data_IF_659687886938
#
_entry.id   IF_659687886938
#
_cell.length_a   1.000
_cell.length_b   1.000
_cell.length_c   1.000
_cell.angle_alpha   90.00
_cell.angle_beta   90.00
_cell.angle_gamma   90.00
#
_symmetry.space_group_name_H-M   'P 1'
#
loop_
_entity.id
_entity.type
_entity.pdbx_description
1 polymer ?
#
# COMPACT_ATOMS: atom_id res chain seq x y z
N UNK A 1 30.12 -21.84 -17.44
CA UNK A 1 29.63 -21.15 -16.45
C UNK A 1 28.00 -20.68 -16.49
N UNK A 2 26.99 -20.98 -15.89
CA UNK A 2 25.89 -20.08 -15.91
C UNK A 2 25.98 -18.40 -16.23
N UNK A 3 25.51 -17.82 -17.60
CA UNK A 3 25.41 -16.21 -17.71
C UNK A 3 24.87 -15.67 -16.96
N UNK A 4 23.12 -16.61 -16.19
CA UNK A 4 22.18 -15.99 -15.53
C UNK A 4 21.77 -17.18 -14.77
N UNK A 5 20.93 -16.56 -13.84
CA UNK A 5 20.29 -17.63 -12.48
C UNK A 5 19.05 -16.76 -12.45
N UNK A 6 18.53 -17.28 -11.53
CA UNK A 6 16.60 -16.99 -10.50
C UNK A 6 17.12 -17.33 -9.26
N UNK A 7 16.89 -16.41 -8.13
CA UNK A 7 16.32 -16.60 -6.65
C UNK A 7 14.72 -16.41 -6.54
N UNK A 8 13.91 -17.06 -5.97
CA UNK A 8 13.11 -17.38 -5.02
C UNK A 8 13.53 -16.74 -3.58
N UNK A 9 12.98 -15.91 -2.90
CA UNK A 9 12.83 -15.18 -2.03
C UNK A 9 11.64 -14.97 -1.46
N UNK A 10 11.49 -15.99 -0.49
CA UNK A 10 10.56 -16.04 -0.13
C UNK A 10 10.56 -15.41 1.80
N UNK A 11 9.47 -14.36 2.47
CA UNK A 11 9.61 -13.34 3.47
C UNK A 11 9.99 -14.09 4.30
N UNK A 12 9.17 -15.36 4.71
CA UNK A 12 9.52 -16.12 5.89
C UNK A 12 10.11 -17.90 6.00
N UNK A 13 11.18 -17.33 5.00
CA UNK A 13 12.36 -17.82 5.01
C UNK A 13 13.53 -16.99 5.86
N UNK A 14 14.91 -18.52 6.34
CA UNK A 14 15.66 -17.55 7.14
C UNK A 14 15.27 -17.21 8.50
N UNK A 15 14.52 -17.32 8.98
CA UNK A 15 13.55 -17.02 10.56
C UNK A 15 14.61 -17.46 11.81
N UNK A 16 15.31 -18.30 11.74
CA UNK A 16 16.27 -18.72 12.67
C UNK A 16 17.55 -17.66 12.05
N UNK A 17 17.63 -17.32 11.53
CA UNK A 17 18.89 -15.68 11.05
C UNK A 17 18.37 -14.79 11.71
N UNK A 18 17.44 -14.17 10.93
CA UNK A 18 16.46 -13.21 11.20
C UNK A 18 15.02 -13.21 11.78
N UNK A 19 14.58 -12.84 12.88
CA UNK A 19 13.67 -13.73 13.27
C UNK A 19 12.68 -12.63 13.39
N UNK A 20 12.87 -11.10 12.94
CA UNK A 20 12.11 -10.35 13.20
C UNK A 20 11.66 -9.60 11.58
N UNK A 21 11.99 -10.68 10.39
CA UNK A 21 11.25 -10.63 9.28
C UNK A 21 9.68 -10.33 9.16
N UNK A 22 9.46 -9.67 8.46
CA UNK A 22 7.83 -9.57 7.99
C UNK A 22 7.93 -9.46 6.38
N UNK A 23 6.17 -9.79 6.17
CA UNK A 23 6.27 -10.21 5.00
C UNK A 23 6.37 -8.61 4.24
N UNK A 24 6.54 -7.54 4.74
CA UNK A 24 6.78 -6.45 3.90
C UNK A 24 8.44 -6.02 3.95
N UNK A 25 9.16 -6.62 4.90
CA UNK A 25 10.66 -6.03 5.18
C UNK A 25 11.27 -7.70 5.39
N UNK A 26 12.04 -8.23 4.57
CA UNK A 26 12.80 -9.67 5.23
C UNK A 26 13.88 -9.51 4.30
N UNK A 27 14.66 -10.01 5.05
CA UNK A 27 16.02 -10.63 5.01
C UNK A 27 16.02 -12.20 4.48
N UNK A 28 16.93 -12.65 3.14
CA UNK A 28 16.74 -13.99 2.84
C UNK A 28 18.54 -14.52 3.25
N UNK A 29 18.59 -15.57 3.76
CA UNK A 29 20.19 -16.07 3.74
C UNK A 29 20.09 -16.80 2.71
N UNK A 30 20.99 -17.04 1.81
CA UNK A 30 21.19 -17.81 0.70
C UNK A 30 21.59 -19.50 0.98
N UNK A 31 21.63 -20.10 0.66
CA UNK A 31 22.39 -21.78 0.71
C UNK A 31 23.75 -21.49 0.56
N UNK A 32 24.32 -20.80 -0.42
CA UNK A 32 25.88 -20.33 -0.66
C UNK A 32 26.09 -18.89 -0.82
N UNK A 33 27.56 -18.48 -0.75
CA UNK A 33 27.41 -17.23 -0.74
C UNK A 33 27.92 -17.15 -2.73
N UNK A 34 27.15 -16.52 -3.30
CA UNK A 34 27.04 -16.15 -4.67
C UNK A 34 28.19 -14.74 -4.97
N UNK A 35 29.18 -15.67 -6.10
CA UNK A 35 29.64 -14.55 -6.43
C UNK A 35 29.73 -14.14 -8.26
N UNK A 36 29.73 -12.97 -8.02
CA UNK A 36 29.34 -12.35 -9.75
C UNK A 36 30.42 -11.77 -9.84
N UNK A 37 31.47 -12.28 -11.01
CA UNK A 37 32.26 -11.63 -11.68
C UNK A 37 32.14 -11.06 -12.97
N UNK A 38 32.73 -9.89 -12.71
CA UNK A 38 32.03 -8.94 -14.17
C UNK A 38 30.95 -7.85 -13.71
N UNK A 39 29.98 -7.07 -14.65
CA UNK A 39 28.95 -6.04 -14.09
C UNK A 39 28.16 -7.53 -14.70
N UNK A 40 27.20 -7.16 -13.82
CA UNK A 40 25.66 -7.83 -13.68
C UNK A 40 24.61 -6.77 -13.77
N UNK A 41 23.42 -7.12 -13.81
CA UNK A 41 22.03 -6.52 -13.24
C UNK A 41 20.70 -7.62 -13.14
N UNK A 42 20.13 -7.08 -12.31
CA UNK A 42 19.09 -7.89 -11.57
C UNK A 42 17.72 -7.51 -11.82
N UNK A 43 16.44 -8.14 -12.63
CA UNK A 43 14.94 -8.07 -12.40
C UNK A 43 13.89 -8.02 -11.22
N UNK A 44 13.37 -7.92 -10.70
CA UNK A 44 11.99 -8.80 -10.26
C UNK A 44 10.78 -9.22 -11.60
N UNK A 45 10.91 -10.79 -11.46
CA UNK A 45 10.29 -10.99 -12.76
C UNK A 45 9.03 -11.95 -12.24
N UNK A 46 8.79 -12.02 -10.62
CA UNK A 46 7.50 -12.72 -10.53
C UNK A 46 7.14 -11.72 -8.98
N UNK A 47 6.47 -11.91 -8.19
CA UNK A 47 5.73 -11.22 -6.67
C UNK A 47 5.05 -11.87 -6.47
N UNK A 48 4.44 -12.75 -5.80
CA UNK A 48 3.85 -13.14 -5.00
C UNK A 48 3.26 -12.39 -3.55
N UNK A 49 2.15 -12.03 -3.38
CA UNK A 49 1.73 -11.59 -2.32
C UNK A 49 0.69 -11.24 -1.53
N UNK A 50 0.33 -11.37 -0.74
CA UNK A 50 -1.02 -11.25 0.14
C UNK A 50 -1.86 -9.76 0.25
N UNK A 51 -2.53 -9.81 -0.54
CA UNK A 51 -3.99 -8.66 -0.36
C UNK A 51 -4.56 -8.61 0.58
N UNK A 52 -3.59 -8.34 1.82
CA UNK A 52 -3.68 -8.68 3.33
C UNK A 52 -3.92 -7.00 4.46
N UNK A 53 -4.18 -6.17 3.75
CA UNK A 53 -3.89 -4.47 4.61
C UNK A 53 -5.49 -4.32 4.70
N UNK A 54 -5.81 -3.59 5.64
CA UNK A 54 -6.99 -2.48 5.85
C UNK A 54 -7.36 -1.74 5.13
N UNK A 55 -8.36 -1.66 5.06
CA UNK A 55 -8.74 0.38 3.86
C UNK A 55 -8.34 1.52 4.71
N UNK A 56 -8.73 1.45 6.29
CA UNK A 56 -8.33 2.33 7.05
C UNK A 56 -7.09 1.74 8.08
N UNK A 57 -5.87 2.61 8.28
CA UNK A 57 -4.79 2.00 9.23
C UNK A 57 -5.27 1.16 10.37
N UNK A 58 -4.63 0.55 10.87
CA UNK A 58 -5.17 -0.11 12.16
C UNK A 58 -4.01 0.41 13.28
N UNK A 59 -4.26 1.04 14.51
CA UNK A 59 -3.85 1.12 15.47
C UNK A 59 -4.08 3.02 15.33
N UNK A 60 -4.69 3.19 14.73
CA UNK A 60 -5.24 4.43 14.84
C UNK A 60 -6.80 4.35 14.71
N UNK A 61 -7.15 5.21 15.78
CA UNK A 61 -8.64 5.66 15.84
C UNK A 61 -9.41 5.88 14.65
N UNK A 62 -10.19 5.32 14.02
CA UNK A 62 -10.86 5.94 12.82
C UNK A 62 -11.98 6.12 13.31
N UNK A 63 -11.81 7.81 13.22
CA UNK A 63 -13.46 8.48 14.20
C UNK A 63 -13.50 9.49 13.06
N UNK A 64 -15.23 9.69 13.11
CA UNK A 64 -15.50 11.32 12.22
C UNK A 64 -16.33 11.83 13.56
N UNK A 65 -16.31 13.14 13.95
CA UNK A 65 -16.78 14.07 14.58
C UNK A 65 -18.30 14.83 14.16
N UNK A 66 -18.95 15.04 15.21
CA UNK A 66 -20.15 15.95 14.33
C UNK A 66 -20.48 16.09 15.94
N UNK A 67 -21.57 17.67 15.67
CA UNK A 67 -21.82 18.41 17.08
C UNK A 67 -23.57 18.92 16.12
N UNK A 68 -24.27 19.20 17.03
CA UNK A 68 -25.65 20.22 16.45
C UNK A 68 -25.53 21.48 17.53
N UNK A 69 -25.30 22.35 17.09
CA UNK A 69 -26.10 23.34 17.90
C UNK A 69 -24.84 23.74 18.94
N UNK A 70 -25.01 24.29 20.16
CA UNK A 70 -23.93 24.83 20.74
C UNK A 70 -23.70 23.00 21.81
N UNK A 71 -23.80 21.99 21.32
CA UNK A 71 -23.63 20.76 22.09
C UNK A 71 -22.05 20.37 21.51
N UNK A 72 -21.01 19.77 22.59
CA UNK A 72 -19.89 19.15 21.98
C UNK A 72 -20.15 18.48 20.99
N UNK A 73 -18.86 18.07 20.39
CA UNK A 73 -18.33 17.19 19.50
C UNK A 73 -18.49 15.76 20.34
N UNK A 74 -19.31 15.16 19.36
CA UNK A 74 -19.21 13.77 20.01
C UNK A 74 -18.20 12.82 18.50
N UNK A 75 -17.89 11.79 18.84
CA UNK A 75 -17.15 10.95 18.24
C UNK A 75 -17.66 10.01 17.83
N UNK A 76 -18.04 9.79 16.69
CA UNK A 76 -18.17 8.77 16.19
C UNK A 76 -17.24 7.37 15.82
N UNK A 77 -16.84 6.24 16.71
CA UNK A 77 -16.28 5.56 16.16
C UNK A 77 -16.48 4.31 15.18
N UNK A 78 -15.54 4.00 14.04
CA UNK A 78 -15.27 2.93 13.19
C UNK A 78 -14.95 1.83 14.09
N UNK A 79 -16.37 0.73 13.31
CA UNK A 79 -16.09 -0.73 14.43
C UNK A 79 -15.41 -1.47 13.30
N UNK A 80 -15.26 -0.78 11.92
CA UNK A 80 -14.56 -2.12 11.58
C UNK A 80 -13.16 -1.21 10.89
N UNK A 81 -12.39 -1.71 10.24
CA UNK A 81 -11.16 -0.68 9.49
C UNK A 81 -11.10 -1.41 8.12
N UNK A 82 -11.85 -2.06 7.61
CA UNK A 82 -11.78 -3.29 6.36
C UNK A 82 -13.54 -2.73 5.55
N UNK A 83 -13.12 -2.39 4.58
CA UNK A 83 -14.26 -1.79 3.46
C UNK A 83 -14.04 -2.37 2.14
N UNK A 84 -15.19 -3.64 1.24
CA UNK A 84 -15.06 -3.61 0.03
C UNK A 84 -15.46 -2.93 -0.69
N UNK A 85 -15.93 -1.74 -0.83
CA UNK A 85 -16.30 -0.25 -1.11
C UNK A 85 -16.66 0.89 -0.70
N UNK A 86 -17.14 1.81 -1.56
CA UNK A 86 -17.80 3.07 -1.08
C UNK A 86 -19.40 3.04 0.10
N UNK A 87 -19.80 2.46 -1.01
CA UNK A 87 -21.24 1.70 -0.48
C UNK A 87 -20.98 1.12 0.85
N UNK A 88 -20.34 0.15 0.98
CA UNK A 88 -20.17 -0.51 2.70
C UNK A 88 -20.11 0.19 3.69
N UNK A 89 -18.70 1.65 3.34
CA UNK A 89 -18.07 2.24 4.15
C UNK A 89 -18.99 3.62 4.37
N UNK A 90 -20.20 4.10 3.62
CA UNK A 90 -20.87 4.72 4.03
C UNK A 90 -22.19 4.61 4.59
N UNK A 91 -22.58 2.92 4.07
CA UNK A 91 -23.44 2.60 5.15
C UNK A 91 -22.92 2.63 6.60
N UNK A 92 -21.87 1.79 6.76
CA UNK A 92 -21.14 1.62 8.56
C UNK A 92 -20.97 2.84 8.80
N UNK A 93 -20.66 3.88 8.12
CA UNK A 93 -20.16 5.67 9.05
C UNK A 93 -22.29 6.03 9.25
N UNK A 94 -23.10 5.62 8.40
CA UNK A 94 -24.70 5.67 8.97
C UNK A 94 -24.86 5.16 10.50
N UNK A 95 -24.44 3.85 10.50
CA UNK A 95 -25.12 2.69 11.63
C UNK A 95 -24.49 3.24 12.63
N UNK A 96 -23.11 3.65 12.33
CA UNK A 96 -22.45 4.26 13.55
C UNK A 96 -23.13 5.25 14.48
N UNK A 97 -24.08 6.34 13.75
CA UNK A 97 -24.63 7.34 14.23
C UNK A 97 -25.91 6.96 15.29
N UNK A 98 -26.13 7.68 16.32
CA UNK A 98 -27.19 7.42 16.72
C UNK A 98 -28.84 7.57 16.01
N UNK A 99 -29.87 7.03 16.21
CA UNK A 99 -31.53 7.35 15.33
C UNK A 99 -31.47 9.02 15.08
N UNK A 100 -31.52 9.52 16.14
CA UNK A 100 -31.29 11.03 15.97
C UNK A 100 -30.46 11.50 15.54
N UNK A 101 -29.13 11.40 15.34
CA UNK A 101 -28.17 12.27 14.28
C UNK A 101 -28.37 11.45 12.94
N UNK A 102 -28.97 10.30 12.61
CA UNK A 102 -28.89 10.07 11.38
C UNK A 102 -29.99 10.91 10.56
N UNK A 103 -31.31 11.55 11.48
CA UNK A 103 -32.02 12.60 11.01
C UNK A 103 -31.47 13.81 10.25
N UNK A 104 -30.16 13.89 10.69
CA UNK A 104 -29.23 15.53 10.81
C UNK A 104 -28.25 15.10 9.47
N UNK A 105 -26.99 14.20 9.82
CA UNK A 105 -26.23 13.73 9.21
C UNK A 105 -26.22 12.54 8.57
N UNK A 106 -26.48 12.09 7.16
CA UNK A 106 -26.32 11.59 6.03
C UNK A 106 -25.42 11.20 5.43
N UNK A 107 -24.69 10.03 5.36
CA UNK A 107 -23.64 9.79 3.89
C UNK A 107 -24.61 8.82 2.97
N UNK A 108 -23.97 9.19 2.08
CA UNK A 108 -24.58 8.97 0.66
C UNK A 108 -23.30 8.58 -0.79
N UNK A 109 -23.04 7.20 -1.38
CA UNK A 109 -22.51 7.32 -2.43
C UNK A 109 -23.03 7.46 -4.07
N UNK A 110 -22.78 8.27 -4.57
CA UNK A 110 -23.06 8.61 -5.97
C UNK A 110 -22.03 7.72 -6.61
N UNK A 111 -22.56 6.68 -7.80
CA UNK A 111 -21.58 5.72 -8.41
C UNK A 111 -21.71 6.22 -9.66
N UNK A 112 -22.14 6.85 -10.27
CA UNK A 112 -21.95 7.84 -11.65
C UNK A 112 -21.13 8.81 -11.36
N UNK A 113 -21.63 9.80 -10.42
CA UNK A 113 -20.26 10.90 -10.44
C UNK A 113 -18.54 10.18 -9.69
N UNK A 114 -19.06 9.12 -8.72
CA UNK A 114 -18.02 8.44 -7.40
C UNK A 114 -17.78 9.31 -6.97
N UNK A 115 -18.81 10.14 -5.86
CA UNK A 115 -18.83 11.21 -5.08
C UNK A 115 -19.40 10.83 -4.17
N UNK A 116 -18.78 10.77 -2.90
CA UNK A 116 -19.64 11.03 -1.45
C UNK A 116 -20.23 12.02 -1.36
N UNK A 117 -21.65 12.23 -0.74
CA UNK A 117 -22.34 12.82 -0.65
C UNK A 117 -22.95 13.29 0.82
N UNK A 118 -22.38 14.07 1.64
CA UNK A 118 -22.69 13.99 3.26
C UNK A 118 -23.90 15.25 3.20
N UNK A 119 -24.81 15.10 3.38
CA UNK A 119 -26.52 15.91 3.91
C UNK A 119 -26.22 15.89 5.16
N UNK A 120 -26.16 17.46 5.39
CA UNK A 120 -26.28 18.06 6.94
C UNK A 120 -26.96 19.02 7.14
N UNK A 121 -27.91 18.83 7.96
CA UNK A 121 -28.99 19.52 8.28
C UNK A 121 -28.65 20.99 9.46
N UNK A 122 -29.83 22.34 9.06
CA UNK A 122 -29.19 23.81 9.56
C UNK A 122 -28.58 23.28 11.40
N UNK A 123 -27.69 23.75 11.43
CA UNK A 123 -26.67 23.94 12.96
C UNK A 123 -26.41 22.32 13.07
N UNK A 124 -26.15 21.63 12.27
CA UNK A 124 -25.21 20.45 12.22
C UNK A 124 -23.73 20.69 11.46
N UNK A 125 -22.86 20.15 12.00
CA UNK A 125 -20.94 19.91 11.60
C UNK A 125 -20.89 18.62 12.39
N UNK A 126 -19.85 18.47 11.03
CA UNK A 126 -19.60 16.96 11.08
C UNK A 126 -18.15 17.32 10.09
N UNK A 127 -16.85 16.68 11.04
CA UNK A 127 -15.31 16.81 10.70
C UNK A 127 -15.01 15.47 10.84
N UNK A 128 -14.21 15.40 10.35
CA UNK A 128 -13.39 14.41 9.85
C UNK A 128 -12.12 14.05 8.87
N UNK A 129 -10.83 13.35 9.73
CA UNK A 129 -9.34 14.03 9.41
C UNK A 129 -8.96 12.67 9.17
N UNK A 130 -7.71 12.54 8.44
CA UNK A 130 -6.65 11.63 8.31
C UNK A 130 -7.51 10.69 6.97
N UNK A 131 -7.08 9.66 7.13
CA UNK A 131 -7.49 8.36 5.90
C UNK A 131 -9.17 8.55 5.40
N UNK A 132 -9.94 8.90 6.37
CA UNK A 132 -11.15 8.47 5.90
C UNK A 132 -11.31 9.90 5.19
N UNK A 133 -10.66 10.32 5.39
CA UNK A 133 -11.47 12.23 4.37
C UNK A 133 -10.70 11.80 2.92
N UNK A 134 -9.08 10.99 2.85
CA UNK A 134 -9.11 10.63 1.55
C UNK A 134 -9.78 9.85 1.32
N UNK A 135 -10.10 8.87 1.85
CA UNK A 135 -10.97 7.71 1.14
C UNK A 135 -12.23 8.39 0.48
N UNK A 136 -13.19 9.14 1.56
CA UNK A 136 -14.27 9.83 0.70
C UNK A 136 -14.16 10.68 -0.13
N UNK A 137 -13.06 10.70 -0.60
CA UNK A 137 -12.55 11.90 -1.49
C UNK A 137 -12.53 13.15 -0.80
N UNK A 138 -12.28 13.49 0.34
CA UNK A 138 -11.89 14.86 0.69
C UNK A 138 -11.15 15.26 1.50
N UNK A 139 -10.60 17.19 1.56
CA UNK A 139 -9.35 17.29 2.35
C UNK A 139 -8.78 16.85 3.68
N UNK A 140 -7.86 16.58 3.94
CA UNK A 140 -7.53 16.84 5.36
C UNK A 140 -8.51 17.77 6.32
N UNK A 141 -8.73 17.49 7.70
CA UNK A 141 -9.70 18.38 8.47
C UNK A 141 -10.59 19.40 7.93
N UNK A 142 -11.60 18.46 6.91
CA UNK A 142 -12.94 19.73 6.22
C UNK A 142 -13.84 19.40 7.21
N UNK A 143 -14.22 21.03 7.26
CA UNK A 143 -15.73 20.67 8.33
C UNK A 143 -17.02 20.86 7.24
N UNK A 144 -18.02 20.39 7.13
CA UNK A 144 -18.85 20.31 6.76
C UNK A 144 -19.89 20.71 7.50
N UNK A 145 -21.27 21.59 7.09
CA UNK A 145 -22.13 22.26 8.11
C UNK A 145 -23.39 22.06 6.75
N UNK A 146 -23.33 22.00 5.59
CA UNK A 146 -24.00 21.97 4.75
C UNK A 146 -24.01 20.97 3.96
N UNK A 147 -25.21 20.49 3.31
CA UNK A 147 -24.98 19.48 1.85
C UNK A 147 -24.08 19.40 0.90
N UNK A 148 -23.07 18.45 0.97
CA UNK A 148 -21.29 18.82 0.45
C UNK A 148 -21.22 17.63 -0.11
N UNK A 149 -20.98 17.55 -1.41
CA UNK A 149 -20.29 16.16 -2.36
C UNK A 149 -18.85 16.94 -2.09
N UNK A 150 -18.26 15.57 -1.89
CA UNK A 150 -16.60 15.47 -2.20
C UNK A 150 -15.97 15.89 -3.41
N UNK A 151 -15.12 17.04 -2.92
CA UNK A 151 -14.21 17.76 -4.08
C UNK A 151 -13.76 16.43 -5.33
N UNK A 152 -13.35 15.46 -4.77
CA UNK A 152 -12.64 14.42 -5.85
C UNK A 152 -13.80 12.89 -5.71
N UNK A 153 -13.42 12.11 -6.43
CA UNK A 153 -13.87 11.36 -6.60
C UNK A 153 -13.05 10.25 -5.23
N UNK A 154 -13.97 9.22 -4.64
CA UNK A 154 -13.69 8.25 -3.48
C UNK A 154 -13.39 7.47 -4.05
N UNK A 155 -12.20 6.54 -3.25
CA UNK A 155 -11.23 5.85 -3.44
C UNK A 155 -11.37 4.91 -2.46
N UNK A 156 -11.71 3.24 -2.46
CA UNK A 156 -11.61 2.62 -1.09
C UNK A 156 -10.56 2.35 -0.79
N UNK A 157 -9.22 2.41 -1.57
CA UNK A 157 -7.98 2.19 -1.57
C UNK A 157 -7.34 3.24 -1.42
N UNK A 158 -7.97 4.47 -1.07
CA UNK A 158 -7.12 5.84 -0.80
C UNK A 158 -6.06 6.43 -1.21
N UNK A 159 -5.71 5.97 -2.80
CA UNK A 159 -4.53 6.02 -3.35
C UNK A 159 -3.28 4.93 -3.57
N UNK A 160 -3.68 4.25 -2.72
CA UNK A 160 -2.50 3.28 -2.65
C UNK A 160 -3.06 1.87 -3.42
N UNK A 161 -2.51 2.33 -5.10
CA UNK A 161 -2.54 1.61 -6.01
C UNK A 161 -1.26 0.53 -6.59
N UNK A 162 -0.36 1.18 -5.92
CA UNK A 162 0.99 0.42 -6.35
C UNK A 162 1.89 0.44 -5.13
N UNK A 163 2.73 -0.71 -5.49
CA UNK A 163 3.84 -1.36 -3.76
C UNK A 163 5.25 -0.79 -4.37
N UNK A 164 5.78 -0.03 -4.07
CA UNK A 164 7.77 -0.02 -4.60
C UNK A 164 7.87 -1.21 -3.77
N UNK A 165 8.88 -2.03 -4.48
CA UNK A 165 10.12 -2.85 -4.20
C UNK A 165 11.50 -2.22 -3.84
N UNK A 166 11.73 -1.94 -3.09
CA UNK A 166 13.50 -2.31 -2.92
C UNK A 166 14.38 -3.61 -2.22
N UNK A 167 15.59 -3.65 -2.43
CA UNK A 167 16.31 -4.27 -2.23
C UNK A 167 18.07 -3.74 -1.71
N UNK A 168 18.60 -4.24 -0.99
CA UNK A 168 20.27 -3.84 -1.18
C UNK A 168 21.21 -4.06 -1.99
N UNK A 169 20.46 -5.13 -2.80
CA UNK A 169 21.41 -5.73 -4.02
C UNK A 169 21.79 -4.74 -5.01
N UNK A 170 21.08 -3.76 -5.27
CA UNK A 170 20.96 -3.09 -6.45
C UNK A 170 21.72 -1.53 -6.18
N UNK A 171 22.45 -0.99 -7.44
CA UNK A 171 22.32 0.33 -7.30
C UNK A 171 21.20 1.63 -7.02
N UNK A 172 21.34 2.50 -6.56
CA UNK A 172 20.28 3.75 -6.14
C UNK A 172 19.48 3.93 -8.08
N UNK A 173 18.67 4.37 -8.46
CA UNK A 173 17.96 4.68 -9.02
C UNK A 173 17.45 6.39 -8.88
N UNK A 174 17.27 7.15 -9.55
CA UNK A 174 16.54 8.31 -9.71
C UNK A 174 14.91 8.06 -9.82
N UNK A 175 14.53 8.52 -8.67
CA UNK A 175 13.03 8.05 -8.52
C UNK A 175 12.36 9.74 -8.16
N UNK A 176 11.51 10.22 -9.03
CA UNK A 176 11.42 11.91 -8.83
C UNK A 176 12.55 12.79 -8.35
N UNK A 177 12.67 13.04 -7.36
CA UNK A 177 13.33 14.33 -6.66
C UNK A 177 14.81 13.36 -6.05
N UNK A 178 14.43 11.93 -5.25
CA UNK A 178 15.53 11.74 -4.58
C UNK A 178 16.24 10.03 -5.36
N UNK A 179 17.12 9.77 -4.77
CA UNK A 179 17.84 8.52 -5.15
C UNK A 179 17.80 7.11 -4.36
N UNK A 180 17.25 6.52 -4.47
CA UNK A 180 17.07 5.03 -3.91
C UNK A 180 17.05 3.68 -4.79
N UNK A 181 17.49 2.91 -3.88
CA UNK A 181 17.52 1.06 -4.04
C UNK A 181 16.16 0.74 -5.30
N UNK A 182 15.59 1.30 -5.34
CA UNK A 182 14.18 0.56 -6.11
C UNK A 182 14.40 -0.32 -7.04
N UNK A 183 14.02 -1.63 -6.99
CA UNK A 183 14.28 -2.75 -8.03
C UNK A 183 12.53 -2.62 -8.97
N UNK A 184 11.62 -2.17 -8.31
CA UNK A 184 10.36 -2.61 -9.21
C UNK A 184 9.43 -2.04 -8.94
N UNK A 185 8.45 -0.98 -9.33
CA UNK A 185 7.27 -0.44 -8.62
C UNK A 185 6.35 -1.77 -9.31
N UNK A 186 5.16 -2.22 -8.05
CA UNK A 186 4.10 -3.10 -9.05
C UNK A 186 2.86 -2.90 -8.42
N UNK A 187 1.83 -3.18 -9.32
CA UNK A 187 0.83 -2.90 -8.99
C UNK A 187 0.01 -3.68 -8.50
N UNK A 188 -0.96 -3.01 -7.53
CA UNK A 188 -2.17 -3.40 -7.06
C UNK A 188 -2.92 -4.39 -7.30
N UNK A 189 -3.11 -5.67 -7.37
CA UNK A 189 -4.52 -6.40 -8.11
C UNK A 189 -4.82 -7.55 -6.74
N UNK A 190 -5.92 -7.91 -7.24
CA UNK A 190 -7.11 -8.51 -6.45
C UNK A 190 -7.95 -8.05 -5.15
N UNK A 191 -8.75 -9.18 -4.68
CA UNK A 191 -9.39 -8.71 -3.60
C UNK A 191 -8.97 -8.85 -2.42
N UNK A 192 -9.13 -8.26 -1.12
CA UNK A 192 -8.57 -8.45 0.28
C UNK A 192 -8.65 -10.22 0.14
N UNK A 193 -7.49 -10.47 0.89
CA UNK A 193 -7.80 -12.05 1.64
C UNK A 193 -7.08 -12.82 0.62
N UNK A 194 -7.17 -12.32 -0.90
CA UNK A 194 -6.34 -13.36 -1.68
C UNK A 194 -5.18 -13.38 -2.07
N UNK A 195 -4.58 -14.38 -2.28
CA UNK A 195 -2.93 -14.09 -2.99
C UNK A 195 -2.65 -14.05 -4.06
N UNK A 196 -1.90 -12.45 -4.26
CA UNK A 196 -1.56 -12.05 -5.54
C UNK A 196 -0.40 -12.72 -6.20
N UNK A 197 -0.54 -12.97 -7.58
CA UNK A 197 0.55 -13.48 -8.68
C UNK A 197 1.10 -12.67 -9.34
N UNK A 198 1.55 -11.96 -9.03
CA UNK A 198 2.18 -10.54 -10.32
C UNK A 198 3.40 -11.12 -11.35
N UNK A 199 3.27 -11.23 -12.63
CA UNK A 199 4.14 -11.75 -13.50
C UNK A 199 4.32 -10.32 -14.47
N UNK A 200 5.52 -10.07 -14.72
CA UNK A 200 6.21 -8.98 -15.76
C UNK A 200 6.93 -8.98 -16.80
N UNK A 201 6.31 -8.97 -18.24
CA UNK A 201 5.83 -9.13 -19.44
C UNK A 201 7.11 -8.40 -19.99
N UNK A 202 7.99 -7.00 -19.38
CA UNK A 202 8.70 -5.77 -19.08
C UNK A 202 9.80 -6.01 -18.16
N UNK A 203 11.02 -6.64 -18.61
CA UNK A 203 11.98 -6.86 -16.90
C UNK A 203 12.85 -6.14 -16.94
N UNK A 204 12.57 -4.97 -15.71
CA UNK A 204 13.45 -3.92 -15.52
C UNK A 204 14.58 -4.42 -14.91
N UNK A 205 15.93 -4.21 -15.79
CA UNK A 205 17.25 -4.63 -15.07
C UNK A 205 17.75 -3.56 -14.87
N UNK A 206 18.35 -3.42 -13.28
CA UNK A 206 18.91 -2.55 -13.02
C UNK A 206 20.36 -2.96 -12.16
N UNK A 207 21.00 -2.38 -12.40
CA UNK A 207 22.78 -2.70 -12.60
C UNK A 207 22.93 -3.45 -10.80
N UNK A 208 23.70 -4.96 -10.58
CA UNK A 208 23.90 -5.09 -8.92
C UNK A 208 25.30 -4.01 -8.29
N UNK A 209 24.71 -3.73 -7.28
CA UNK A 209 25.83 -2.48 -6.89
C UNK A 209 27.18 -3.57 -5.91
N UNK A 210 27.20 -4.99 -5.75
CA UNK A 210 27.79 -5.66 -4.83
C UNK A 210 28.54 -7.04 -6.20
N UNK A 211 29.78 -7.44 -5.97
CA UNK A 211 30.22 -8.68 -6.53
C UNK A 211 30.31 -10.05 -5.65
N UNK A 212 29.57 -9.98 -4.11
CA UNK A 212 29.42 -11.33 -3.39
C UNK A 212 28.67 -10.84 -2.49
N UNK A 213 27.82 -11.71 -2.26
CA UNK A 213 26.64 -12.12 -1.15
C UNK A 213 26.02 -12.96 -0.82
N UNK A 214 26.09 -12.97 0.70
CA UNK A 214 25.08 -14.69 1.17
C UNK A 214 23.72 -14.17 1.65
N UNK A 215 23.02 -12.75 1.33
CA UNK A 215 21.94 -12.12 2.17
C UNK A 215 21.48 -11.01 1.05
N UNK A 216 20.46 -11.13 0.95
CA UNK A 216 19.44 -10.40 0.27
C UNK A 216 18.31 -9.56 1.08
N UNK A 217 18.10 -8.47 1.34
CA UNK A 217 16.92 -7.73 1.74
C UNK A 217 16.17 -7.58 0.64
N UNK A 218 14.84 -7.33 0.84
CA UNK A 218 13.68 -7.00 0.08
C UNK A 218 12.89 -6.04 1.28
N UNK A 219 12.71 -4.74 0.53
CA UNK A 219 11.47 -4.28 1.62
C UNK A 219 10.63 -3.67 0.44
N UNK A 220 9.02 -3.75 0.78
CA UNK A 220 7.77 -3.53 0.15
C UNK A 220 7.01 -2.40 0.62
N UNK A 221 7.02 -1.23 -0.04
CA UNK A 221 6.46 0.39 0.23
C UNK A 221 5.99 0.60 -0.31
N UNK A 222 5.04 1.63 0.34
CA UNK A 222 3.80 2.59 -0.05
C UNK A 222 4.60 3.81 -0.84
N UNK A 223 3.25 4.29 -1.44
CA UNK A 223 4.23 5.85 -1.81
C UNK A 223 4.51 7.06 -1.34
N UNK A 224 4.01 6.59 0.63
CA UNK A 224 4.30 7.57 1.46
C UNK A 224 5.95 7.01 2.34
N UNK A 225 6.35 5.82 1.25
CA UNK A 225 7.94 5.41 1.94
C UNK A 225 7.64 4.59 3.16
N UNK A 226 6.57 4.00 3.32
CA UNK A 226 6.01 3.34 4.83
C UNK A 226 5.79 2.03 3.95
N UNK A 227 6.39 0.92 5.25
CA UNK A 227 6.29 -0.46 4.77
C UNK A 227 4.87 -1.27 4.42
N UNK A 228 4.71 -1.53 3.68
CA UNK A 228 2.91 -2.25 3.53
C UNK A 228 2.33 -3.23 4.81
N UNK A 229 1.70 -2.71 5.14
CA UNK A 229 0.70 -3.55 6.60
C UNK A 229 0.39 -4.54 5.74
N UNK A 230 0.65 -5.82 5.61
CA UNK A 230 -0.12 -6.67 5.25
C UNK A 230 -0.37 -7.48 6.77
N UNK A 231 -1.15 -8.17 6.69
CA UNK A 231 -2.04 -8.38 7.91
C UNK A 231 -0.88 -10.08 8.53
N UNK A 232 -1.20 -10.79 7.49
CA UNK A 232 -1.04 -12.11 7.49
C UNK A 232 -0.65 -12.67 6.14
N UNK A 233 -0.09 -13.97 5.98
CA UNK A 233 0.51 -14.56 4.61
C UNK A 233 2.02 -14.39 4.41
N UNK A 234 2.53 -14.55 3.45
CA UNK A 234 3.81 -14.69 3.02
C UNK A 234 3.85 -13.70 1.80
N UNK A 235 4.79 -12.93 1.71
CA UNK A 235 5.17 -12.44 0.12
C UNK A 235 6.87 -13.43 -0.68
N UNK A 236 6.87 -13.41 -1.58
CA UNK A 236 7.89 -14.42 -2.41
C UNK A 236 8.39 -13.41 -3.47
N UNK A 237 9.31 -12.95 -3.55
CA UNK A 237 10.33 -12.10 -5.00
C UNK A 237 10.72 -13.54 -5.67
N UNK A 238 10.47 -13.44 -7.47
CA UNK A 238 11.66 -14.21 -7.89
C UNK A 238 12.22 -12.82 -8.36
N UNK A 239 13.94 -12.73 -8.95
CA UNK A 239 14.61 -12.46 -8.98
C UNK A 239 15.81 -12.96 -9.76
N UNK A 240 15.67 -12.44 -11.05
CA UNK A 240 16.50 -13.00 -12.42
C UNK A 240 17.84 -12.32 -12.25
N UNK A 241 19.04 -12.79 -12.23
CA UNK A 241 20.14 -11.93 -12.76
C UNK A 241 20.80 -12.68 -14.01
N UNK A 242 21.59 -11.40 -14.49
CA UNK A 242 22.27 -11.64 -15.63
C UNK A 242 23.25 -10.90 -15.78
N UNK A 243 24.54 -11.51 -16.38
CA UNK A 243 25.60 -10.89 -16.95
C UNK A 243 25.18 -9.65 -17.92
N UNK A 244 25.74 -8.92 -17.53
CA UNK A 244 25.07 -7.44 -18.58
C UNK A 244 26.19 -7.53 -19.87
N UNK A 245 25.61 -7.71 -21.04
CA UNK A 245 26.02 -7.65 -22.04
C UNK A 245 27.08 -6.61 -22.38
N UNK A 246 28.15 -6.90 -23.15
CA UNK A 246 29.32 -5.48 -23.19
C UNK A 246 28.58 -4.64 -24.11
N UNK A 247 28.26 -3.61 -24.35
CA UNK A 247 27.93 -2.66 -25.43
C UNK A 247 29.02 -2.48 -26.15
N UNK A 248 30.11 -3.33 -26.47
CA UNK A 248 31.01 -2.80 -26.95
C UNK A 248 30.41 -2.35 -29.03
N UNK A 249 29.80 -1.65 -28.95
CA UNK A 249 29.59 -1.14 -30.84
C UNK A 249 30.71 -0.69 -31.09
N UNK A 250 31.01 -1.18 -31.92
CA UNK A 250 31.93 -1.11 -33.39
C UNK A 250 32.52 0.76 -33.23
#
# INVERSE_FOLDING_TARGET
MATQFYLTLPSNSSLAYFPNNTVANFRVKLAETIVLPGQWEVALTEMHYPHTWSTLRRGVQQTFLYKTGSSPYQTVVLKETRYSSIDQLTKTLNAGMSKETQTKVKFSYNRSSRKVLIDVKHGTTVWFTGELATVLGFDQDTLIEKKTSSPYAADINGGFSSMYVYTDIVDTQFVGDVKVPLLRIVNIEGEYGNTVHASFRNLQYVPVKVNSFETIEVNIKNDQNENVSFEFGKSIATLHFRQKRSQYFI
#
